data_IF_726167400786
#
_entry.id   IF_726167400786
#
_cell.length_a   1.000
_cell.length_b   1.000
_cell.length_c   1.000
_cell.angle_alpha   90.00
_cell.angle_beta   90.00
_cell.angle_gamma   90.00
#
_symmetry.space_group_name_H-M   'P 1'
#
loop_
_entity.id
_entity.type
_entity.pdbx_description
1 polymer ?
#
# COMPACT_ATOMS: atom_id res chain seq x y z
N UNK A 1 26.80 12.98 24.84
CA UNK A 1 26.32 13.68 23.29
C UNK A 1 25.48 14.33 23.15
N UNK A 2 25.37 15.69 22.82
CA UNK A 2 23.79 16.41 22.83
C UNK A 2 22.69 15.91 22.02
N UNK A 3 21.62 15.49 23.07
CA UNK A 3 20.42 14.90 21.88
C UNK A 3 19.92 15.92 20.86
N UNK A 4 20.07 15.24 19.71
CA UNK A 4 19.91 15.84 18.55
C UNK A 4 18.21 15.95 17.89
N UNK A 5 17.80 16.64 18.03
CA UNK A 5 16.26 17.10 18.09
C UNK A 5 16.07 17.49 16.28
N UNK A 6 14.93 16.75 16.15
CA UNK A 6 14.44 17.88 14.65
C UNK A 6 15.25 17.08 13.30
N UNK A 7 15.69 17.65 12.62
CA UNK A 7 16.17 16.91 11.48
C UNK A 7 18.12 17.30 11.40
N UNK A 8 19.16 16.29 11.21
CA UNK A 8 20.06 16.81 10.70
C UNK A 8 20.77 15.56 9.88
N UNK A 9 21.77 16.23 9.31
CA UNK A 9 23.04 15.68 8.87
C UNK A 9 23.60 14.61 9.54
N UNK A 10 24.14 13.07 9.24
CA UNK A 10 24.45 12.00 9.71
C UNK A 10 26.33 12.53 10.24
N UNK A 11 26.76 12.87 8.84
CA UNK A 11 28.36 13.25 8.59
C UNK A 11 28.81 14.34 9.66
N UNK A 12 27.85 15.23 9.81
CA UNK A 12 28.41 16.48 10.78
C UNK A 12 27.49 16.95 11.98
N UNK A 13 26.84 16.51 12.17
CA UNK A 13 25.71 16.71 12.96
C UNK A 13 24.66 18.14 12.96
N UNK A 14 25.60 19.18 11.70
CA UNK A 14 24.20 19.98 11.64
C UNK A 14 23.25 20.20 11.09
N UNK A 15 22.28 21.11 11.87
CA UNK A 15 20.54 21.27 11.78
C UNK A 15 20.32 21.13 10.24
N UNK A 16 18.79 20.53 9.80
CA UNK A 16 18.36 20.44 8.51
C UNK A 16 17.23 21.10 8.90
N UNK A 17 16.69 22.00 8.22
CA UNK A 17 15.24 22.12 7.98
C UNK A 17 14.17 21.22 7.59
N UNK A 18 13.48 21.01 8.21
CA UNK A 18 12.42 20.37 7.97
C UNK A 18 11.29 20.01 6.31
N UNK A 19 11.66 21.28 5.70
CA UNK A 19 11.20 21.25 4.19
C UNK A 19 12.53 20.61 3.15
N UNK A 20 13.76 21.01 3.58
CA UNK A 20 15.01 20.57 3.00
C UNK A 20 15.09 19.30 3.14
N UNK A 21 15.12 18.57 3.94
CA UNK A 21 14.80 17.29 4.44
C UNK A 21 13.77 16.29 4.04
N UNK A 22 12.60 17.12 3.48
CA UNK A 22 11.30 16.38 3.28
C UNK A 22 11.79 16.24 1.31
N UNK A 23 12.21 17.27 0.91
CA UNK A 23 12.36 17.35 -0.34
C UNK A 23 13.56 16.34 -0.56
N UNK A 24 14.19 16.45 -0.10
CA UNK A 24 15.74 15.04 -0.27
C UNK A 24 15.09 14.10 -0.41
N UNK A 25 14.26 13.60 0.73
CA UNK A 25 13.90 12.27 0.85
C UNK A 25 12.64 12.18 0.21
N UNK A 26 11.86 13.05 -0.87
CA UNK A 26 10.88 12.74 -1.68
C UNK A 26 11.72 12.33 -2.98
N UNK A 27 13.28 12.90 -3.41
CA UNK A 27 14.24 12.84 -4.23
C UNK A 27 14.62 11.55 -4.77
N UNK A 28 14.49 10.70 -2.83
CA UNK A 28 15.32 9.66 -2.66
C UNK A 28 13.91 8.56 -3.00
N UNK A 29 13.12 8.57 -2.18
CA UNK A 29 12.19 7.91 -2.49
C UNK A 29 11.63 7.68 -3.94
N UNK A 30 11.54 8.57 -4.82
CA UNK A 30 11.24 8.43 -5.92
C UNK A 30 12.12 7.30 -6.61
N UNK A 31 13.42 7.24 -6.34
CA UNK A 31 14.69 6.18 -6.99
C UNK A 31 14.55 4.80 -6.47
N UNK A 32 13.78 4.89 -4.89
CA UNK A 32 14.08 3.81 -4.60
C UNK A 32 12.62 3.11 -5.12
N UNK A 33 11.15 3.89 -5.39
CA UNK A 33 9.83 3.28 -5.80
C UNK A 33 10.26 2.84 -7.28
N UNK A 34 10.89 3.69 -8.11
CA UNK A 34 11.53 3.32 -9.50
C UNK A 34 11.93 2.19 -9.52
N UNK A 35 13.34 1.74 -8.72
CA UNK A 35 13.88 0.90 -8.76
C UNK A 35 13.00 -1.03 -8.30
N UNK A 36 11.95 -0.89 -7.61
CA UNK A 36 11.33 -1.25 -6.92
C UNK A 36 9.96 -1.92 -8.02
N UNK A 37 9.59 -0.96 -8.87
CA UNK A 37 8.96 -0.82 -9.99
C UNK A 37 9.49 -1.92 -11.14
N UNK A 38 10.71 -1.96 -10.47
CA UNK A 38 11.32 -3.53 -11.93
C UNK A 38 11.42 -4.48 -11.85
N UNK A 39 10.63 -5.04 -10.76
CA UNK A 39 10.61 -6.15 -10.02
C UNK A 39 8.81 -6.40 -10.37
N UNK A 40 8.51 -7.06 -10.75
CA UNK A 40 6.89 -7.90 -11.06
C UNK A 40 6.01 -7.81 -9.41
N UNK A 41 5.38 -7.24 -8.89
CA UNK A 41 4.51 -7.64 -7.47
C UNK A 41 5.61 -7.15 -6.36
N UNK A 42 6.70 -6.11 -6.98
CA UNK A 42 7.38 -5.55 -6.05
C UNK A 42 7.16 -4.69 -4.95
N UNK A 43 7.20 -4.84 -3.37
CA UNK A 43 6.14 -3.85 -2.80
C UNK A 43 7.52 -3.13 -1.34
N UNK A 44 7.08 -2.23 -1.17
CA UNK A 44 7.43 -1.50 -0.11
C UNK A 44 6.61 -1.30 1.36
N UNK A 45 7.31 -1.18 2.29
CA UNK A 45 6.50 -0.72 3.85
C UNK A 45 7.07 -0.24 4.06
N UNK A 46 6.07 1.19 4.32
CA UNK A 46 6.09 2.61 4.78
C UNK A 46 7.26 2.74 5.76
N UNK A 47 7.87 1.70 6.78
CA UNK A 47 8.75 1.58 7.64
C UNK A 47 10.14 1.92 6.83
N UNK A 48 10.37 0.41 6.09
CA UNK A 48 11.26 0.50 5.64
C UNK A 48 11.50 1.34 4.32
N UNK A 49 10.49 1.97 3.34
CA UNK A 49 10.92 3.54 2.30
C UNK A 49 11.61 4.35 3.82
N UNK A 50 11.23 4.85 4.84
CA UNK A 50 11.92 5.87 6.08
C UNK A 50 12.87 5.66 6.55
N UNK A 51 13.74 4.22 6.29
CA UNK A 51 14.66 3.89 6.44
C UNK A 51 15.63 3.79 5.57
N UNK A 52 15.26 3.59 4.39
CA UNK A 52 15.97 3.70 3.13
C UNK A 52 16.26 5.09 2.90
N UNK A 53 15.25 5.96 2.77
CA UNK A 53 15.55 7.50 2.26
C UNK A 53 16.53 8.05 3.35
N UNK A 54 16.22 8.07 4.79
CA UNK A 54 17.46 8.47 5.83
C UNK A 54 18.44 7.55 5.77
N UNK A 55 18.94 7.12 5.57
CA UNK A 55 20.37 6.34 5.12
C UNK A 55 20.99 7.14 3.91
N UNK A 56 20.23 6.73 2.65
CA UNK A 56 20.54 7.55 1.17
C UNK A 56 20.84 8.76 1.26
N UNK A 57 20.23 9.33 1.75
CA UNK A 57 20.32 11.17 2.30
C UNK A 57 21.52 11.14 2.94
N UNK A 58 21.32 10.49 4.65
CA UNK A 58 22.78 10.79 5.41
C UNK A 58 21.66 11.58 5.99
N UNK A 59 20.37 12.23 6.39
CA UNK A 59 19.34 12.87 6.93
C UNK A 59 18.70 11.98 8.04
N UNK A 60 18.82 12.52 9.32
CA UNK A 60 18.85 11.76 10.00
C UNK A 60 17.26 12.66 10.79
N UNK A 61 16.36 11.99 11.42
CA UNK A 61 15.18 12.73 12.19
C UNK A 61 14.99 12.13 13.73
N UNK A 62 14.60 12.47 14.73
CA UNK A 62 13.99 12.02 15.99
C UNK A 62 12.70 12.24 15.62
N UNK A 63 12.03 12.74 15.10
CA UNK A 63 10.37 12.46 14.54
C UNK A 63 9.83 11.83 14.27
N UNK A 64 8.70 11.08 14.84
CA UNK A 64 7.90 10.02 14.56
C UNK A 64 7.50 9.93 12.91
N UNK A 65 7.84 9.05 12.43
CA UNK A 65 7.45 8.37 10.63
C UNK A 65 6.15 9.26 10.33
N UNK A 66 4.91 9.04 10.93
CA UNK A 66 3.72 9.03 11.00
C UNK A 66 3.55 11.02 10.56
N UNK A 67 4.56 11.80 11.36
CA UNK A 67 4.58 13.13 10.82
C UNK A 67 4.48 13.44 9.92
N UNK A 68 6.08 12.63 8.93
CA UNK A 68 7.08 13.24 7.76
C UNK A 68 6.43 12.46 6.43
N UNK A 69 6.45 11.15 7.15
CA UNK A 69 6.26 10.27 5.48
C UNK A 69 5.42 10.89 4.32
N UNK A 70 4.20 10.88 5.14
CA UNK A 70 3.20 11.62 3.90
C UNK A 70 3.37 13.01 3.31
N UNK A 71 4.21 13.83 3.91
CA UNK A 71 4.66 15.15 3.40
C UNK A 71 5.72 14.69 2.36
N UNK A 72 6.40 13.64 2.18
CA UNK A 72 7.21 13.00 1.46
C UNK A 72 6.38 12.47 0.42
N UNK A 73 5.98 11.31 0.58
CA UNK A 73 4.71 10.69 -0.45
C UNK A 73 4.11 11.90 -1.10
N UNK A 74 3.71 12.83 -0.72
CA UNK A 74 2.83 14.16 -1.20
C UNK A 74 3.38 14.50 -2.59
N UNK A 75 5.08 14.81 -2.27
CA UNK A 75 5.76 15.49 -3.33
C UNK A 75 6.03 14.45 -4.27
N UNK A 76 5.86 13.33 -3.82
CA UNK A 76 6.91 11.74 -4.85
C UNK A 76 5.11 12.04 -6.21
N UNK A 77 4.08 12.44 -5.29
CA UNK A 77 3.27 11.64 -6.34
C UNK A 77 2.74 13.06 -6.72
N UNK A 78 3.07 14.26 -6.69
CA UNK A 78 3.34 15.17 -7.61
C UNK A 78 4.31 15.26 -8.44
N UNK A 79 5.48 14.76 -8.32
CA UNK A 79 6.83 14.70 -9.38
C UNK A 79 6.20 13.96 -10.50
N UNK A 80 5.62 12.14 -9.76
CA UNK A 80 5.42 11.35 -11.13
C UNK A 80 4.10 12.14 -11.88
N UNK A 81 3.50 12.65 -11.12
CA UNK A 81 2.06 13.65 -11.89
C UNK A 81 2.92 14.16 -13.10
N UNK A 82 3.56 15.12 -12.76
CA UNK A 82 4.02 16.00 -13.29
C UNK A 82 4.99 15.57 -14.72
N UNK A 83 5.65 14.77 -14.56
CA UNK A 83 6.85 13.92 -15.28
C UNK A 83 5.93 12.12 -16.24
N UNK A 84 4.22 12.62 -15.77
CA UNK A 84 3.53 11.22 -16.54
C UNK A 84 3.70 9.85 -16.05
N UNK A 85 4.62 9.77 -15.05
CA UNK A 85 5.15 8.80 -14.72
C UNK A 85 3.41 8.35 -13.66
N UNK A 86 3.11 6.61 -14.04
CA UNK A 86 2.57 6.04 -12.89
C UNK A 86 2.41 6.51 -11.57
N UNK A 87 1.35 6.33 -10.77
CA UNK A 87 1.32 6.79 -9.50
C UNK A 87 2.36 5.48 -8.68
N UNK A 88 3.56 5.69 -8.50
CA UNK A 88 4.82 5.20 -7.69
C UNK A 88 4.31 4.89 -6.07
N UNK A 89 3.86 5.58 -5.58
CA UNK A 89 3.47 5.42 -4.07
C UNK A 89 2.55 4.76 -4.19
N UNK A 90 1.89 3.87 -5.22
CA UNK A 90 0.93 2.81 -4.80
C UNK A 90 1.81 1.57 -4.24
N UNK A 91 2.78 1.48 -4.42
CA UNK A 91 3.95 0.71 -4.04
C UNK A 91 3.90 0.15 -2.85
N UNK A 92 3.72 1.54 -2.03
CA UNK A 92 3.86 1.76 -0.36
C UNK A 92 2.84 0.82 0.35
N UNK A 93 3.32 0.22 1.42
CA UNK A 93 2.10 -0.27 2.01
C UNK A 93 2.28 -0.59 3.38
N UNK A 94 1.24 -0.92 4.27
CA UNK A 94 1.05 -0.78 5.61
C UNK A 94 2.27 -2.54 6.00
N UNK A 95 3.04 -2.69 6.86
CA UNK A 95 3.31 -4.09 6.90
C UNK A 95 2.77 -5.27 7.56
N UNK A 96 1.61 -4.46 8.27
CA UNK A 96 0.79 -5.07 8.98
C UNK A 96 -0.47 -5.25 8.65
N UNK A 97 -0.92 -4.83 7.52
CA UNK A 97 -2.16 -4.86 6.72
C UNK A 97 -2.19 -5.27 5.05
N UNK A 98 -1.16 -4.76 4.42
CA UNK A 98 -1.00 -4.64 3.05
C UNK A 98 -1.83 -3.90 2.84
N UNK A 99 -1.78 -2.64 3.39
CA UNK A 99 -2.63 -1.57 2.64
C UNK A 99 -1.55 0.02 2.42
N UNK A 100 -2.25 -0.10 1.51
CA UNK A 100 -1.90 1.59 1.02
C UNK A 100 -2.11 2.69 2.12
N UNK A 101 -3.24 2.58 2.44
CA UNK A 101 -3.58 3.51 3.64
C UNK A 101 -4.59 4.90 2.97
N UNK A 102 -4.64 5.67 4.06
CA UNK A 102 -5.50 7.12 3.63
C UNK A 102 -4.32 7.74 2.99
N UNK A 103 -3.19 8.11 3.11
CA UNK A 103 -2.28 8.86 2.25
C UNK A 103 -3.07 8.57 1.06
N UNK A 104 -3.22 7.27 0.05
CA UNK A 104 -3.60 7.14 -1.15
C UNK A 104 -4.66 7.75 -1.79
N UNK A 105 -5.83 8.79 -0.65
CA UNK A 105 -6.59 9.42 -1.16
C UNK A 105 -5.70 10.61 -1.92
N UNK A 106 -4.56 11.13 -2.18
CA UNK A 106 -3.53 12.12 -2.93
C UNK A 106 -3.47 11.73 -4.04
N UNK A 107 -3.04 10.39 -4.51
CA UNK A 107 -3.13 9.89 -5.69
C UNK A 107 -4.45 10.00 -6.14
N UNK A 108 -6.02 9.47 -6.32
CA UNK A 108 -7.20 9.80 -6.71
C UNK A 108 -7.49 11.03 -6.78
N UNK A 109 -7.08 12.16 -5.91
CA UNK A 109 -7.18 13.74 -6.09
C UNK A 109 -6.40 13.83 -7.18
N UNK A 110 -5.12 13.81 -7.53
CA UNK A 110 -3.94 14.17 -8.61
C UNK A 110 -4.37 13.76 -9.61
N UNK A 111 -5.10 12.40 -10.16
CA UNK A 111 -5.39 11.75 -11.23
C UNK A 111 -6.82 11.81 -11.20
N UNK A 112 -7.35 13.13 -10.95
CA UNK A 112 -9.06 13.44 -10.93
C UNK A 112 -10.20 12.01 -10.93
N UNK A 113 -9.32 11.00 -10.30
CA UNK A 113 -10.44 10.22 -10.05
C UNK A 113 -11.30 10.22 -9.09
N UNK A 114 -12.38 9.44 -8.93
CA UNK A 114 -13.55 9.71 -8.18
C UNK A 114 -12.87 9.39 -6.34
N UNK A 115 -13.58 9.51 -5.77
CA UNK A 115 -13.05 9.48 -4.19
C UNK A 115 -13.85 8.19 -3.80
N UNK A 116 -12.91 6.63 -3.37
CA UNK A 116 -13.59 5.58 -2.94
C UNK A 116 -13.63 5.33 -1.47
N UNK A 117 -15.15 5.38 -1.12
CA UNK A 117 -15.46 4.66 0.26
C UNK A 117 -15.34 3.70 0.55
N UNK A 118 -14.37 2.72 -0.47
CA UNK A 118 -14.55 1.46 0.63
C UNK A 118 -12.97 1.04 0.62
N UNK A 119 -12.81 0.31 1.10
CA UNK A 119 -11.19 0.49 1.81
C UNK A 119 -10.52 -1.07 0.20
N UNK A 120 -11.64 -1.93 0.04
CA UNK A 120 -11.14 -2.86 -1.11
C UNK A 120 -11.28 -2.30 -2.31
N UNK A 121 -12.22 -1.32 -2.69
CA UNK A 121 -12.44 -0.87 -3.51
C UNK A 121 -11.01 0.59 -3.88
N UNK A 122 -10.43 1.12 -3.03
CA UNK A 122 -9.33 1.74 -2.74
C UNK A 122 -8.25 0.88 -3.13
N UNK A 123 -8.00 -0.40 -2.44
CA UNK A 123 -6.90 -1.55 -2.87
C UNK A 123 -7.03 -2.11 -4.03
N UNK A 124 -7.71 -2.09 -4.84
CA UNK A 124 -8.19 -2.23 -6.22
C UNK A 124 -7.17 -1.46 -7.34
N UNK A 125 -7.79 -0.17 -7.27
CA UNK A 125 -7.13 1.38 -7.71
C UNK A 125 -5.96 1.09 -7.74
N UNK A 126 -5.54 1.06 -6.36
CA UNK A 126 -4.00 0.86 -5.85
C UNK A 126 -3.70 -0.69 -6.75
N UNK A 127 -4.04 -1.63 -7.00
CA UNK A 127 -3.40 -2.85 -7.34
C UNK A 127 -3.95 -2.28 -9.48
N UNK A 128 -4.14 -1.74 -9.87
CA UNK A 128 -4.10 -1.24 -11.16
C UNK A 128 -3.08 -0.28 -11.18
N UNK A 129 -3.30 0.39 -10.38
CA UNK A 129 -2.01 1.58 -10.30
C UNK A 129 -0.37 0.86 -10.45
N UNK A 130 -0.10 -0.23 -9.51
CA UNK A 130 1.03 -0.92 -9.37
C UNK A 130 1.39 -2.20 -10.59
N UNK A 131 0.11 -2.31 -11.49
CA UNK A 131 0.43 -3.25 -12.58
C UNK A 131 1.16 -2.13 -13.51
N UNK A 132 0.62 -0.79 -13.43
CA UNK A 132 0.69 0.39 -14.22
C UNK A 132 2.37 0.58 -13.90
N UNK A 133 2.78 0.99 -13.17
CA UNK A 133 4.46 1.23 -12.26
C UNK A 133 5.23 0.21 -13.28
N UNK A 134 4.58 -1.28 -13.01
CA UNK A 134 5.25 -2.61 -13.35
C UNK A 134 5.66 -2.47 -14.62
N UNK A 135 4.44 -2.28 -15.76
CA UNK A 135 4.34 -2.23 -17.00
C UNK A 135 5.50 -0.83 -17.34
N UNK A 136 5.11 0.44 -17.23
CA UNK A 136 5.98 1.43 -17.23
C UNK A 136 7.63 1.48 -17.07
N UNK A 137 8.35 1.00 -16.08
CA UNK A 137 9.45 0.20 -15.65
C UNK A 137 9.78 -0.96 -15.67
N UNK A 138 9.25 -1.27 -17.27
CA UNK A 138 9.52 -2.52 -17.93
C UNK A 138 10.11 -3.93 -16.72
N UNK A 139 9.28 -4.28 -15.65
CA UNK A 139 9.20 -5.35 -14.99
C UNK A 139 8.98 -6.75 -15.71
N UNK A 140 10.07 -7.90 -15.46
CA UNK A 140 9.70 -9.07 -16.15
C UNK A 140 8.20 -9.79 -15.35
N UNK A 141 7.23 -9.64 -16.45
CA UNK A 141 5.61 -9.90 -16.74
C UNK A 141 5.56 -11.28 -16.68
N UNK A 142 4.39 -11.89 -16.48
CA UNK A 142 4.02 -13.45 -16.89
C UNK A 142 3.89 -13.34 -18.35
N UNK A 143 3.62 -14.46 -19.08
CA UNK A 143 3.62 -14.73 -20.48
C UNK A 143 1.86 -14.11 -20.59
N UNK A 144 1.41 -13.22 -21.63
CA UNK A 144 -0.20 -12.67 -21.17
C UNK A 144 -0.18 -11.10 -20.70
N UNK A 145 0.77 -10.61 -20.12
CA UNK A 145 0.95 -9.60 -19.41
C UNK A 145 0.63 -9.79 -17.58
N UNK A 146 0.74 -8.88 -16.71
CA UNK A 146 0.71 -8.63 -15.29
C UNK A 146 -1.02 -8.84 -15.51
N UNK A 147 -1.54 -8.86 -14.23
CA UNK A 147 -3.03 -8.82 -13.52
C UNK A 147 -2.19 -7.52 -11.88
N UNK A 148 -3.68 -6.81 -12.13
CA UNK A 148 -3.88 -6.04 -11.18
C UNK A 148 -4.07 -6.97 -9.69
N UNK A 149 -2.79 -6.96 -9.07
CA UNK A 149 -2.90 -8.01 -7.70
C UNK A 149 -2.71 -6.97 -6.34
N UNK A 150 -3.54 -7.64 -5.51
CA UNK A 150 -3.71 -6.80 -3.98
C UNK A 150 -2.25 -7.57 -3.45
N UNK A 151 -2.22 -6.69 -2.18
CA UNK A 151 -0.68 -6.68 -1.54
C UNK A 151 -1.42 -8.15 -1.17
N UNK A 152 -0.19 -8.95 -0.27
CA UNK A 152 -0.42 -10.74 -0.31
C UNK A 152 -1.23 -10.25 0.99
N UNK A 153 -1.17 -9.53 2.14
CA UNK A 153 -1.27 -9.72 3.45
C UNK A 153 -2.94 -9.40 3.49
N UNK A 154 -3.19 -8.24 2.63
CA UNK A 154 -4.84 -7.99 2.19
C UNK A 154 -5.56 -8.80 1.19
N UNK A 155 -4.49 -9.00 0.29
CA UNK A 155 -5.71 -10.35 -0.17
C UNK A 155 -5.65 -11.90 0.36
N UNK A 156 -4.72 -12.23 1.01
CA UNK A 156 -5.17 -13.14 2.30
C UNK A 156 -6.30 -12.97 2.94
N UNK A 157 -6.20 -11.66 3.68
CA UNK A 157 -7.40 -11.02 4.68
C UNK A 157 -8.68 -11.28 3.72
N UNK A 158 -9.16 -10.78 2.69
CA UNK A 158 -9.81 -10.75 1.65
C UNK A 158 -10.53 -12.43 1.27
N UNK A 159 -9.50 -13.56 0.99
CA UNK A 159 -10.10 -14.82 0.69
C UNK A 159 -10.81 -15.31 2.07
N UNK A 160 -9.70 -14.71 3.25
CA UNK A 160 -10.73 -15.43 4.53
C UNK A 160 -12.26 -15.03 4.83
N UNK A 161 -12.47 -13.67 4.63
CA UNK A 161 -13.76 -13.41 4.76
C UNK A 161 -14.70 -13.61 3.60
N UNK A 162 -14.41 -13.94 2.36
CA UNK A 162 -15.25 -15.08 1.25
C UNK A 162 -15.55 -15.99 1.85
N UNK A 163 -14.53 -17.28 2.87
CA UNK A 163 -14.90 -18.22 2.91
C UNK A 163 -15.63 -18.54 3.99
N UNK A 164 -15.73 -17.74 5.18
CA UNK A 164 -16.31 -17.44 6.22
C UNK A 164 -17.87 -17.31 6.06
N UNK A 165 -17.94 -16.11 4.64
CA UNK A 165 -19.56 -16.02 4.15
C UNK A 165 -19.87 -17.21 3.40
N UNK A 166 -18.94 -17.77 2.43
CA UNK A 166 -19.55 -19.10 1.82
C UNK A 166 -19.84 -20.33 2.10
N UNK A 167 -19.95 -20.15 3.69
CA UNK A 167 -20.25 -21.31 4.87
C UNK A 167 -21.99 -21.45 4.52
N UNK A 168 -22.23 -22.72 3.88
CA UNK A 168 -23.37 -22.58 3.54
C UNK A 168 -24.41 -22.65 4.54
N UNK A 169 -25.15 -21.71 4.71
CA UNK A 169 -26.34 -21.94 4.96
C UNK A 169 -27.01 -23.16 5.32
N UNK A 170 -27.65 -24.33 5.70
CA UNK A 170 -27.84 -25.40 6.12
C UNK A 170 -29.43 -25.55 5.07
N UNK A 171 -29.63 -26.70 4.60
CA UNK A 171 -30.44 -26.14 3.41
C UNK A 171 -31.77 -26.56 4.39
N UNK A 172 -32.94 -25.76 4.06
CA UNK A 172 -34.06 -25.76 5.32
C UNK A 172 -34.80 -27.09 5.02
N UNK A 173 -35.15 -27.40 5.61
CA UNK A 173 -36.35 -28.87 5.91
C UNK A 173 -37.50 -28.48 4.99
N UNK A 174 -37.63 -29.08 3.95
CA UNK A 174 -38.55 -28.78 3.19
C UNK A 174 -40.11 -28.95 3.67
N UNK A 175 -40.30 -29.66 4.98
CA UNK A 175 -41.81 -29.69 5.84
C UNK A 175 -41.84 -28.78 6.80
N UNK A 176 -40.62 -28.55 7.73
CA UNK A 176 -40.84 -27.82 8.68
C UNK A 176 -40.26 -26.41 8.48
N UNK A 177 -39.01 -26.24 7.99
CA UNK A 177 -38.42 -25.48 7.16
C UNK A 177 -37.00 -24.77 8.25
N UNK A 178 -36.94 -25.45 9.13
CA UNK A 178 -35.91 -25.32 10.27
C UNK A 178 -34.63 -25.81 8.69
N UNK A 179 -33.42 -24.85 9.35
CA UNK A 179 -31.41 -25.04 8.91
C UNK A 179 -31.36 -27.07 9.40
N UNK A 180 -31.17 -27.73 8.40
CA UNK A 180 -30.45 -29.05 8.45
C UNK A 180 -29.61 -29.18 8.97
N UNK A 181 -28.86 -29.76 10.02
CA UNK A 181 -27.64 -29.72 10.29
C UNK A 181 -26.75 -30.63 9.35
N UNK A 182 -25.58 -30.33 9.27
CA UNK A 182 -24.65 -31.06 8.23
C UNK A 182 -24.92 -32.61 7.66
N UNK A 183 -25.49 -33.15 8.60
CA UNK A 183 -25.89 -34.68 8.49
C UNK A 183 -27.22 -34.79 7.40
N UNK A 184 -27.78 -33.79 6.95
CA UNK A 184 -29.08 -33.61 5.94
C UNK A 184 -29.69 -34.01 6.50
N UNK A 185 -30.02 -34.46 7.97
CA UNK A 185 -31.01 -35.30 8.33
C UNK A 185 -31.95 -34.05 9.69
N UNK A 186 -33.16 -33.45 9.28
CA UNK A 186 -33.96 -32.95 10.41
C UNK A 186 -34.24 -33.48 11.62
N UNK A 187 -33.81 -32.75 12.36
CA UNK A 187 -33.62 -32.72 13.77
C UNK A 187 -35.19 -33.34 14.44
N UNK A 188 -36.04 -32.21 13.65
CA UNK A 188 -37.80 -32.32 13.82
C UNK A 188 -38.15 -33.16 13.85
N UNK A 189 -38.33 -33.53 12.17
CA UNK A 189 -38.52 -34.41 11.04
C UNK A 189 -38.48 -35.72 11.08
N UNK A 190 -37.11 -35.84 11.54
CA UNK A 190 -36.54 -37.25 11.66
C UNK A 190 -35.87 -37.84 10.03
#
# INVERSE_FOLDING_TARGET
MAEQRGYWNESDGSAVDAATAHDRWAQDAYGVLTEIATEYGGLITYGELAELVQEDSGIRTSVQQHHWIGKVLSRVVAEAHAEGVPPLTALVVRKDTGLVGEAYAEVLATEGAPVLDDVLASERHAAGARLRCYEYFGADLPPGGGVPTLAPEFAAKVARLQRTREVPVGTPCPNCFVIMPASGVCDTCG
#
